data_IF_843799416324
#
_entry.id   IF_843799416324
#
_cell.length_a   1.000
_cell.length_b   1.000
_cell.length_c   1.000
_cell.angle_alpha   90.00
_cell.angle_beta   90.00
_cell.angle_gamma   90.00
#
_symmetry.space_group_name_H-M   'P 1'
#
loop_
_entity.id
_entity.type
_entity.pdbx_description
1 polymer ?
#
# COMPACT_ATOMS: atom_id res chain seq x y z
N UNK A 1 7.30 -15.34 -10.00
CA UNK A 1 7.86 -14.19 -10.23
C UNK A 1 7.10 -13.06 -9.98
N UNK A 2 7.11 -11.38 -8.71
CA UNK A 2 6.79 -10.52 -8.77
C UNK A 2 7.22 -9.33 -9.06
N UNK A 3 6.55 -8.47 -9.60
CA UNK A 3 7.10 -6.92 -9.74
C UNK A 3 6.34 -5.78 -9.04
N UNK A 4 7.60 -5.28 -8.71
CA UNK A 4 6.93 -3.70 -7.81
C UNK A 4 6.68 -2.82 -9.00
N UNK A 5 6.03 -2.05 -8.37
CA UNK A 5 5.40 -0.42 -9.64
C UNK A 5 4.72 0.36 -8.41
N UNK A 6 4.53 1.60 -9.15
CA UNK A 6 4.26 2.53 -8.61
C UNK A 6 2.89 2.83 -8.85
N UNK A 7 2.21 2.02 -9.52
CA UNK A 7 1.37 1.84 -10.25
C UNK A 7 1.36 3.27 -11.52
N UNK A 8 2.00 4.43 -11.47
CA UNK A 8 1.84 5.59 -12.39
C UNK A 8 2.14 5.29 -13.82
N UNK A 9 2.81 3.86 -14.15
CA UNK A 9 2.41 3.62 -15.55
C UNK A 9 0.74 2.30 -15.41
N UNK A 10 0.41 2.62 -16.55
CA UNK A 10 -0.76 1.08 -16.86
C UNK A 10 0.11 -0.59 -17.12
N UNK A 11 -0.81 -0.96 -16.31
CA UNK A 11 -0.46 -2.30 -15.98
C UNK A 11 -0.94 -3.42 -16.90
N UNK A 12 -1.84 -2.87 -18.43
CA UNK A 12 -2.64 -3.89 -18.78
C UNK A 12 -1.71 -4.83 -19.55
N UNK A 13 -0.09 -4.71 -20.02
CA UNK A 13 0.28 -5.12 -21.04
C UNK A 13 1.03 -6.16 -20.26
N UNK A 14 0.91 -6.51 -18.67
CA UNK A 14 2.42 -7.03 -17.63
C UNK A 14 1.81 -8.60 -18.38
N UNK A 15 2.72 -9.55 -17.94
CA UNK A 15 2.17 -10.94 -18.19
C UNK A 15 1.63 -11.60 -17.29
N UNK A 16 0.30 -12.04 -17.58
CA UNK A 16 -0.62 -12.84 -16.52
C UNK A 16 0.11 -13.63 -15.60
N UNK A 17 0.92 -14.15 -15.74
CA UNK A 17 2.06 -15.39 -14.65
C UNK A 17 2.85 -14.45 -13.71
N UNK A 18 2.99 -13.03 -13.66
CA UNK A 18 3.49 -12.50 -12.92
C UNK A 18 2.34 -11.54 -11.95
N UNK A 19 2.79 -11.69 -10.67
CA UNK A 19 2.38 -11.03 -9.47
C UNK A 19 2.70 -9.64 -9.23
N UNK A 20 1.58 -8.58 -9.04
CA UNK A 20 1.93 -7.70 -8.88
C UNK A 20 1.61 -7.20 -7.64
N UNK A 21 2.97 -5.61 -7.13
CA UNK A 21 2.84 -5.51 -5.67
C UNK A 21 3.06 -3.46 -6.48
N UNK A 22 1.69 -3.46 -6.22
CA UNK A 22 1.52 -1.78 -6.50
C UNK A 22 1.15 -1.36 -5.49
N UNK A 23 2.17 -0.12 -5.77
CA UNK A 23 2.76 1.08 -4.17
C UNK A 23 2.02 2.45 -4.49
N UNK A 24 0.99 2.38 -3.93
CA UNK A 24 0.00 3.69 -4.39
C UNK A 24 0.50 4.75 -3.33
N UNK A 25 1.15 5.59 -3.76
CA UNK A 25 1.26 7.20 -3.22
C UNK A 25 0.01 7.67 -2.40
N UNK A 26 0.50 7.92 -0.90
CA UNK A 26 -0.55 8.98 -0.50
C UNK A 26 -0.05 10.02 -0.34
N UNK A 27 -0.84 10.98 0.10
CA UNK A 27 -0.89 12.24 0.05
C UNK A 27 0.62 13.00 0.66
N UNK A 28 0.50 12.04 1.82
CA UNK A 28 1.96 12.63 2.27
C UNK A 28 3.63 12.38 1.86
N UNK A 29 3.18 11.30 0.59
CA UNK A 29 4.44 11.13 -0.29
C UNK A 29 4.62 12.84 -0.93
N UNK A 30 4.00 13.51 -1.37
CA UNK A 30 3.80 14.63 -2.17
C UNK A 30 3.94 13.80 -3.67
N UNK A 31 3.51 12.88 -4.27
CA UNK A 31 3.72 12.01 -5.19
C UNK A 31 1.97 11.43 -5.42
N UNK A 32 1.17 11.73 -4.98
CA UNK A 32 -0.39 11.74 -4.70
C UNK A 32 -0.49 11.30 -6.40
N UNK A 33 -0.55 12.85 -6.66
CA UNK A 33 -0.60 13.35 -8.43
C UNK A 33 0.07 12.49 -9.46
N UNK A 34 0.76 11.79 -9.20
CA UNK A 34 1.24 10.54 -10.27
C UNK A 34 0.80 9.56 -10.59
N UNK A 35 0.02 9.03 -9.46
CA UNK A 35 -0.92 7.62 -9.58
C UNK A 35 -2.00 7.50 -10.41
N UNK A 36 -2.00 6.34 -11.20
CA UNK A 36 -2.59 5.98 -11.99
C UNK A 36 -3.87 5.19 -11.78
N UNK A 37 -4.94 5.83 -10.85
CA UNK A 37 -5.94 4.76 -10.11
C UNK A 37 -6.93 3.75 -10.50
N UNK A 38 -6.90 3.95 -12.39
CA UNK A 38 -7.45 3.25 -13.00
C UNK A 38 -6.49 1.53 -13.44
N UNK A 39 -5.29 1.25 -12.70
CA UNK A 39 -5.05 0.59 -12.84
C UNK A 39 -5.08 -0.37 -11.41
N UNK A 40 -5.90 -0.26 -10.34
CA UNK A 40 -6.50 -0.71 -9.13
C UNK A 40 -7.54 -1.26 -9.37
N UNK A 41 -8.45 -1.50 -10.66
CA UNK A 41 -9.55 -2.53 -10.81
C UNK A 41 -8.90 -3.54 -11.93
N UNK A 42 -7.68 -3.06 -12.49
CA UNK A 42 -7.03 -4.30 -13.31
C UNK A 42 -5.98 -5.22 -12.19
N UNK A 43 -5.90 -4.93 -10.84
CA UNK A 43 -5.29 -6.12 -10.25
C UNK A 43 -5.90 -7.34 -9.56
N UNK A 44 -5.63 -8.15 -10.01
CA UNK A 44 -6.24 -9.58 -9.80
C UNK A 44 -6.19 -10.06 -8.27
N UNK A 45 -6.48 -11.13 -7.76
CA UNK A 45 -6.28 -11.92 -6.17
C UNK A 45 -5.01 -12.06 -6.15
N UNK A 46 -4.05 -12.99 -7.06
CA UNK A 46 -3.12 -12.88 -6.87
C UNK A 46 -1.86 -11.50 -6.50
N UNK A 47 -2.66 -10.46 -7.14
CA UNK A 47 -1.97 -9.12 -6.70
C UNK A 47 -2.38 -8.37 -5.05
N UNK A 48 -0.86 -7.51 -4.91
CA UNK A 48 -1.19 -6.62 -3.84
C UNK A 48 -1.54 -5.38 -4.07
N UNK A 49 -2.26 -4.46 -4.13
CA UNK A 49 -2.53 -3.07 -3.36
C UNK A 49 -1.70 -2.63 -1.89
N UNK A 50 -0.67 -2.15 -1.91
CA UNK A 50 0.17 -1.28 -1.26
C UNK A 50 -0.17 0.50 -0.79
N UNK A 51 -0.44 0.69 0.35
CA UNK A 51 -0.31 2.09 0.62
C UNK A 51 0.45 2.10 2.39
N UNK A 52 1.27 3.01 1.69
CA UNK A 52 2.46 3.60 3.00
C UNK A 52 1.92 4.83 3.56
N UNK A 53 1.33 4.20 4.85
CA UNK A 53 0.77 5.31 5.62
C UNK A 53 1.18 6.62 6.73
N UNK A 54 1.62 7.58 6.61
CA UNK A 54 2.72 8.21 6.90
C UNK A 54 1.93 9.05 8.07
N UNK A 55 0.62 9.44 8.12
CA UNK A 55 -0.64 10.17 8.96
C UNK A 55 -1.96 9.44 8.91
N UNK A 56 -2.81 10.23 10.07
CA UNK A 56 -4.14 9.75 10.17
C UNK A 56 -4.82 10.27 8.73
N UNK A 57 -4.34 11.23 8.11
CA UNK A 57 -5.20 11.76 7.19
C UNK A 57 -4.19 10.90 6.06
N UNK A 58 -3.44 10.27 5.91
CA UNK A 58 -3.19 9.45 4.84
C UNK A 58 -3.97 7.91 4.60
N UNK A 59 -4.04 8.00 6.33
CA UNK A 59 -5.18 6.38 6.35
C UNK A 59 -6.82 6.84 6.27
N UNK A 60 -7.28 8.10 6.49
CA UNK A 60 -8.59 8.21 6.25
C UNK A 60 -8.62 8.47 4.72
N UNK A 61 -7.67 9.04 4.18
CA UNK A 61 -7.67 9.02 2.77
C UNK A 61 -7.75 7.91 1.65
N UNK A 62 -6.90 7.02 2.31
CA UNK A 62 -6.95 5.50 2.07
C UNK A 62 -7.78 4.73 2.22
N UNK A 63 -8.93 4.90 2.84
CA UNK A 63 -9.99 4.18 3.52
C UNK A 63 -10.73 4.77 1.92
N UNK A 64 -10.94 6.12 1.58
CA UNK A 64 -11.98 6.73 0.77
C UNK A 64 -11.35 6.28 -0.27
N UNK A 65 -10.16 5.87 -0.80
CA UNK A 65 -9.44 5.62 -2.34
C UNK A 65 -10.23 4.19 -2.19
N UNK A 66 -10.07 3.45 -1.11
CA UNK A 66 -10.49 1.62 -1.37
C UNK A 66 -12.17 2.00 -1.59
N UNK A 67 -12.38 2.66 -1.05
CA UNK A 67 -14.11 2.71 -1.33
C UNK A 67 -14.66 3.22 -2.70
N UNK A 68 -13.85 4.31 -3.05
CA UNK A 68 -13.81 4.70 -4.63
C UNK A 68 -13.07 3.95 -5.66
N UNK A 69 -12.50 2.81 -5.36
CA UNK A 69 -11.81 2.26 -6.70
C UNK A 69 -11.74 0.82 -5.99
N UNK A 70 -12.73 -0.17 -5.69
CA UNK A 70 -12.80 -1.44 -5.24
C UNK A 70 -11.74 -2.34 -5.42
N UNK A 71 -10.87 -3.06 -4.99
CA UNK A 71 -9.93 -3.97 -6.00
C UNK A 71 -10.61 -5.60 -5.15
N UNK A 72 -9.96 -6.52 -5.75
CA UNK A 72 -9.71 -7.70 -5.84
C UNK A 72 -8.42 -8.60 -4.94
N UNK A 73 -7.58 -7.56 -4.93
CA UNK A 73 -5.91 -7.80 -4.75
C UNK A 73 -6.07 -7.81 -3.27
N UNK A 74 -5.02 -8.45 -2.74
CA UNK A 74 -4.96 -8.12 -1.13
C UNK A 74 -4.53 -6.65 -1.06
N UNK A 75 -5.36 -5.99 -0.15
CA UNK A 75 -4.81 -4.67 0.64
C UNK A 75 -3.41 -4.67 1.74
N UNK A 76 -2.54 -4.02 1.57
CA UNK A 76 -1.74 -4.08 2.29
C UNK A 76 -1.49 -2.53 3.23
N UNK A 77 -1.64 -2.39 4.23
CA UNK A 77 -0.90 -1.04 5.42
C UNK A 77 -0.03 -1.30 5.92
N UNK A 78 1.35 -0.39 5.09
CA UNK A 78 2.57 -0.11 6.01
C UNK A 78 2.47 1.01 6.81
N UNK A 79 3.06 0.86 7.62
CA UNK A 79 3.57 2.42 8.59
C UNK A 79 4.76 3.10 7.66
N UNK A 80 4.94 4.44 7.68
CA UNK A 80 6.32 5.15 7.37
C UNK A 80 6.77 4.83 9.22
N UNK A 81 8.31 4.35 8.90
CA UNK A 81 9.00 4.27 10.27
C UNK A 81 9.19 6.02 10.04
N UNK A 82 9.31 6.13 11.73
CA UNK A 82 9.69 7.00 12.50
C UNK A 82 8.71 7.70 12.18
N UNK A 83 7.45 7.38 11.13
CA UNK A 83 6.18 8.69 11.37
C UNK A 83 5.02 8.33 12.25
N UNK A 84 4.58 6.54 11.95
CA UNK A 84 3.48 6.19 12.83
C UNK A 84 3.84 5.07 13.49
N UNK A 85 3.51 4.58 14.29
CA UNK A 85 3.80 3.54 15.06
C UNK A 85 3.21 1.85 14.63
N UNK A 86 3.53 0.88 14.23
CA UNK A 86 2.70 0.08 13.61
C UNK A 86 1.61 -0.58 14.35
N UNK A 87 1.62 -0.42 15.90
CA UNK A 87 0.59 -0.88 16.57
C UNK A 87 -0.76 0.28 16.93
N UNK A 88 -0.28 1.43 16.36
CA UNK A 88 -1.18 2.51 16.42
C UNK A 88 -2.23 2.24 14.80
N UNK A 89 -0.95 1.97 13.59
CA UNK A 89 -1.98 1.72 12.28
C UNK A 89 -2.86 0.66 13.10
N UNK A 90 -2.84 -0.52 13.51
CA UNK A 90 -3.09 -1.68 13.78
C UNK A 90 -4.26 -0.72 14.76
N UNK A 91 -4.13 -0.64 15.38
CA UNK A 91 -5.65 0.08 15.88
C UNK A 91 -6.51 1.01 15.27
N UNK A 92 -6.20 2.09 14.44
CA UNK A 92 -6.83 2.47 13.27
C UNK A 92 -7.14 1.77 12.34
N UNK A 93 -7.04 0.41 12.15
CA UNK A 93 -6.99 -0.54 10.80
C UNK A 93 -8.60 -1.21 12.13
N UNK A 94 -8.33 -1.56 12.66
CA UNK A 94 -8.83 -2.29 14.06
C UNK A 94 -10.81 -1.62 14.09
N UNK A 95 -10.22 -0.71 14.90
CA UNK A 95 -11.53 0.47 14.91
C UNK A 95 -12.24 0.83 13.37
N UNK A 96 -11.68 0.49 12.45
CA UNK A 96 -12.31 0.95 10.88
C UNK A 96 -13.06 -0.09 10.29
N UNK A 97 -12.73 -1.23 11.32
CA UNK A 97 -13.10 -2.74 10.69
C UNK A 97 -12.70 -3.13 9.26
N UNK A 98 -11.68 -2.75 9.39
CA UNK A 98 -10.80 -2.57 7.14
C UNK A 98 -10.63 -4.23 7.27
N UNK A 99 -10.85 -4.45 5.92
CA UNK A 99 -10.55 -5.85 5.54
C UNK A 99 -9.13 -5.71 4.84
N UNK A 100 -8.05 -5.07 5.83
CA UNK A 100 -6.65 -5.25 5.00
C UNK A 100 -5.55 -5.69 5.76
N UNK A 101 -4.60 -6.37 5.42
CA UNK A 101 -3.32 -6.81 6.33
C UNK A 101 -2.52 -5.68 6.43
N UNK A 102 -1.92 -5.90 7.56
CA UNK A 102 -1.30 -5.18 8.23
C UNK A 102 0.40 -5.90 7.58
N UNK A 103 1.17 -4.44 6.87
CA UNK A 103 2.59 -5.37 6.43
C UNK A 103 3.43 -4.45 7.71
N UNK A 104 4.21 -5.11 8.07
CA UNK A 104 5.72 -4.29 9.39
C UNK A 104 6.43 -4.20 8.56
N UNK A 105 7.22 -3.43 8.65
CA UNK A 105 8.92 -3.22 8.01
C UNK A 105 9.51 -3.84 8.98
N UNK A 106 9.27 -5.39 8.93
CA UNK A 106 10.33 -6.03 9.89
C UNK A 106 11.92 -6.00 9.84
N UNK A 107 12.87 -5.42 9.13
CA UNK A 107 14.04 -4.81 9.10
C UNK A 107 14.19 -3.77 9.94
N UNK A 108 13.65 -3.23 9.31
CA UNK A 108 13.71 -1.53 10.40
C UNK A 108 13.63 -2.39 11.80
N UNK A 109 12.12 -2.76 12.59
CA UNK A 109 12.35 -3.66 13.93
C UNK A 109 13.48 -4.03 14.22
N UNK A 110 14.33 -4.51 13.83
CA UNK A 110 15.38 -5.75 13.76
C UNK A 110 16.18 -5.12 13.75
N UNK A 111 16.48 -4.02 12.68
CA UNK A 111 18.06 -3.67 12.36
C UNK A 111 18.13 -2.15 12.30
N UNK A 112 17.14 -1.60 12.84
CA UNK A 112 16.87 -0.22 12.38
C UNK A 112 16.82 0.59 10.88
N UNK A 113 17.44 1.38 11.03
CA UNK A 113 17.53 2.09 9.43
C UNK A 113 19.24 1.66 8.83
N UNK A 114 19.89 0.58 9.03
CA UNK A 114 20.89 -0.20 8.96
C UNK A 114 20.65 -0.61 7.05
N UNK A 115 21.57 -0.08 6.13
CA UNK A 115 21.61 -0.43 4.60
C UNK A 115 22.06 -1.91 4.91
N UNK A 116 21.42 -2.92 3.97
CA UNK A 116 21.86 -4.04 3.95
C UNK A 116 22.19 -5.38 4.21
N UNK A 117 21.21 -5.55 5.44
CA UNK A 117 20.77 -7.16 6.28
C UNK A 117 19.26 -7.26 6.15
#
# INVERSE_FOLDING_TARGET
>A
MSLETSGSIDIADINPDVSIVMDIKTPSSNESDKNLYDNIEKLETKDQLKLVIGSKADFDWSVKLLSKYPTQAEVLFSSVFDAIEPAQLAQWILDGQLNVRLQVQLHKLLWGDEKGK
#
